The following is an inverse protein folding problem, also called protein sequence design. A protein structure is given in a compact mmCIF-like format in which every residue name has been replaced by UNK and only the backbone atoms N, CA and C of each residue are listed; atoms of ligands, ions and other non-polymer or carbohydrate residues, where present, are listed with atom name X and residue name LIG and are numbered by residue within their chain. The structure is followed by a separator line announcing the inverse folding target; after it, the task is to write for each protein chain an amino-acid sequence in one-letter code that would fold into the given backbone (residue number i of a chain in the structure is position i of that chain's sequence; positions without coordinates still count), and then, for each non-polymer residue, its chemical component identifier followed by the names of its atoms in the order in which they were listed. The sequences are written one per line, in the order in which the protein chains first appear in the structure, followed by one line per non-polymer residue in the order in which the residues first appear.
data_IF_706831010619
#
_entry.id   IF_706831010619
#
_cell.length_a   1.000
_cell.length_b   1.000
_cell.length_c   1.000
_cell.angle_alpha   90.00
_cell.angle_beta   90.00
_cell.angle_gamma   90.00
#
_symmetry.space_group_name_H-M   'P 1'
#
loop_
_entity.id
_entity.type
_entity.pdbx_description
1 polymer ?
#
# COMPACT_ATOMS: atom_id res chain seq x y z
N UNK A 1 -23.28 29.96 10.59
CA UNK A 1 -22.01 28.99 11.28
C UNK A 1 -22.27 27.75 10.97
N UNK A 2 -21.41 26.71 10.13
CA UNK A 2 -22.03 25.60 9.71
C UNK A 2 -21.31 24.45 10.87
N UNK A 3 -21.56 23.79 11.26
CA UNK A 3 -21.09 22.38 11.95
C UNK A 3 -21.58 21.67 10.80
N UNK A 4 -19.73 21.05 10.49
CA UNK A 4 -19.56 20.29 9.53
C UNK A 4 -19.60 18.87 10.65
N UNK A 5 -19.71 17.35 9.97
CA UNK A 5 -19.23 16.17 10.50
C UNK A 5 -17.68 16.08 10.34
N UNK A 6 -17.17 15.23 11.30
CA UNK A 6 -15.91 15.30 11.33
C UNK A 6 -15.81 13.59 10.18
N UNK A 7 -15.01 13.69 9.04
CA UNK A 7 -15.20 11.90 8.31
C UNK A 7 -14.77 10.94 9.15
N UNK A 8 -13.57 11.10 10.38
CA UNK A 8 -12.86 10.23 11.00
C UNK A 8 -14.00 9.88 11.93
N UNK A 9 -14.19 10.55 13.20
CA UNK A 9 -15.06 10.43 14.26
C UNK A 9 -16.86 10.67 13.79
N UNK A 10 -17.01 11.01 13.19
CA UNK A 10 -18.40 11.56 13.04
C UNK A 10 -19.25 12.32 13.83
N UNK A 11 -18.44 13.28 14.71
CA UNK A 11 -19.35 14.24 15.77
C UNK A 11 -18.87 15.62 15.13
N UNK A 12 -19.88 16.25 15.35
CA UNK A 12 -20.31 17.63 14.76
C UNK A 12 -19.43 18.36 15.01
N UNK A 13 -18.30 19.32 14.34
CA UNK A 13 -17.27 20.03 14.48
C UNK A 13 -17.62 21.29 13.73
N UNK A 14 -17.28 22.68 14.60
CA UNK A 14 -17.08 23.76 13.53
C UNK A 14 -16.64 23.75 12.26
N UNK A 15 -16.72 24.40 11.16
CA UNK A 15 -16.20 24.91 9.48
C UNK A 15 -14.90 25.08 9.93
N UNK A 16 -15.10 26.31 10.76
CA UNK A 16 -13.42 26.80 10.97
C UNK A 16 -12.20 26.12 11.53
N UNK A 17 -12.58 24.94 12.53
CA UNK A 17 -11.59 23.98 13.33
C UNK A 17 -10.88 23.45 12.62
N UNK A 18 -9.73 23.27 12.80
CA UNK A 18 -8.35 23.11 11.45
C UNK A 18 -8.04 21.61 12.54
N UNK A 19 -8.30 21.20 13.87
CA UNK A 19 -8.11 19.94 14.61
C UNK A 19 -9.71 19.78 15.32
N UNK A 20 -10.20 18.11 15.28
CA UNK A 20 -11.58 17.56 15.73
C UNK A 20 -10.86 17.90 17.29
N UNK A 21 -11.81 18.72 17.87
CA UNK A 21 -11.75 17.99 19.65
C UNK A 21 -11.96 17.02 20.04
N UNK A 22 -12.08 15.86 19.67
CA UNK A 22 -13.25 14.84 19.70
C UNK A 22 -12.05 13.88 19.59
N UNK A 23 -11.59 13.42 18.35
CA UNK A 23 -10.45 12.73 17.92
C UNK A 23 -8.74 13.20 18.17
N UNK A 24 -8.63 14.59 17.53
CA UNK A 24 -7.72 14.98 17.68
C UNK A 24 -6.76 15.17 16.24
N UNK A 25 -7.74 14.13 14.79
CA UNK A 25 -7.65 15.04 13.47
C UNK A 25 -7.59 16.07 13.03
N UNK A 26 -6.88 16.51 12.29
CA UNK A 26 -6.52 17.27 11.72
C UNK A 26 -7.46 17.57 10.33
N UNK A 27 -8.67 18.46 10.68
CA UNK A 27 -10.07 18.63 9.93
C UNK A 27 -9.12 19.77 8.53
N UNK A 28 -8.88 18.43 7.43
CA UNK A 28 -8.45 19.36 6.23
C UNK A 28 -10.00 19.54 5.09
N UNK A 29 -10.17 20.70 5.59
CA UNK A 29 -11.41 21.28 5.02
C UNK A 29 -10.36 22.65 4.24
N UNK A 30 -9.55 22.02 3.82
CA UNK A 30 -9.32 22.82 2.24
C UNK A 30 -8.23 21.72 1.61
N UNK A 31 -9.14 21.29 0.41
CA UNK A 31 -8.60 20.10 -0.26
C UNK A 31 -8.24 18.39 -0.13
N UNK A 32 -9.32 18.11 0.68
CA UNK A 32 -9.48 16.83 0.09
C UNK A 32 -9.23 15.91 -1.37
N UNK A 33 -8.83 16.61 -2.03
CA UNK A 33 -8.22 16.05 -3.91
C UNK A 33 -6.82 15.29 -3.82
N UNK A 34 -6.12 15.34 -2.96
CA UNK A 34 -4.37 14.96 -3.04
C UNK A 34 -3.73 13.94 -2.16
N UNK A 35 -4.76 13.97 -0.84
CA UNK A 35 -3.84 12.74 -0.28
C UNK A 35 -4.42 11.45 -0.28
N UNK A 36 -5.54 11.55 -1.29
CA UNK A 36 -6.15 9.99 -1.46
C UNK A 36 -5.42 9.16 -2.82
N UNK A 37 -5.28 9.91 -3.92
CA UNK A 37 -4.25 9.58 -4.92
C UNK A 37 -3.28 9.41 -5.07
N UNK A 38 -2.53 9.98 -4.25
CA UNK A 38 -0.98 9.43 -4.36
C UNK A 38 -0.58 7.70 -3.45
N UNK A 39 -1.49 7.14 -2.98
CA UNK A 39 -1.25 6.20 -2.59
C UNK A 39 -1.67 4.96 -4.04
N UNK A 40 -2.50 5.82 -5.02
CA UNK A 40 -3.02 4.64 -5.68
C UNK A 40 -2.06 5.14 -7.04
N UNK A 41 -1.16 6.32 -7.16
CA UNK A 41 -0.66 6.63 -8.47
C UNK A 41 0.97 5.69 -8.05
N UNK A 42 1.62 5.65 -6.94
CA UNK A 42 2.31 4.73 -6.19
C UNK A 42 2.83 3.36 -6.15
N UNK A 43 1.41 2.58 -6.01
CA UNK A 43 1.10 1.33 -6.24
C UNK A 43 0.87 0.37 -7.48
N UNK A 44 0.96 1.67 -8.55
CA UNK A 44 0.99 1.24 -9.57
C UNK A 44 1.56 1.52 -10.54
N UNK A 45 2.95 2.24 -9.93
CA UNK A 45 4.53 2.19 -10.08
C UNK A 45 4.94 1.24 -9.77
N UNK A 46 4.76 0.65 -8.94
CA UNK A 46 5.86 0.14 -8.54
C UNK A 46 5.06 -2.30 -9.03
N UNK A 47 3.54 -2.14 -9.35
CA UNK A 47 3.23 -3.35 -9.67
C UNK A 47 3.88 -3.34 -10.93
N UNK A 48 3.53 -2.36 -11.97
CA UNK A 48 4.16 -2.20 -13.47
C UNK A 48 5.50 -2.52 -13.76
N UNK A 49 6.42 -2.01 -13.00
CA UNK A 49 8.12 -2.10 -12.80
C UNK A 49 8.28 -3.46 -12.34
N UNK A 50 8.02 -4.39 -11.44
CA UNK A 50 7.85 -5.71 -10.82
C UNK A 50 7.41 -6.40 -11.86
N UNK A 51 6.11 -6.16 -13.04
CA UNK A 51 6.07 -6.84 -14.32
C UNK A 51 7.39 -6.94 -15.37
N UNK A 52 7.68 -5.32 -15.85
CA UNK A 52 8.99 -5.36 -16.74
C UNK A 52 10.08 -6.08 -16.35
N UNK A 53 10.42 -6.15 -15.29
CA UNK A 53 11.41 -6.67 -14.46
C UNK A 53 11.20 -8.68 -14.31
N UNK A 54 10.36 -8.82 -14.19
CA UNK A 54 10.15 -10.35 -14.26
C UNK A 54 10.07 -10.72 -15.62
N UNK A 55 9.56 -9.98 -16.77
CA UNK A 55 9.43 -10.39 -17.81
C UNK A 55 11.42 -10.72 -18.60
N UNK A 56 11.57 -9.58 -18.40
CA UNK A 56 13.06 -8.84 -18.27
C UNK A 56 14.24 -10.02 -18.01
N UNK A 57 13.83 -10.63 -16.71
CA UNK A 57 14.21 -11.72 -16.09
C UNK A 57 13.94 -12.92 -16.86
N UNK A 58 12.84 -13.35 -17.19
CA UNK A 58 12.18 -14.64 -18.16
C UNK A 58 12.70 -14.62 -18.95
N UNK A 59 13.08 -13.65 -20.58
CA UNK A 59 13.66 -13.73 -21.28
C UNK A 59 15.24 -13.96 -21.21
N UNK A 60 15.76 -13.00 -20.55
CA UNK A 60 17.21 -13.70 -20.21
C UNK A 60 17.41 -15.29 -19.44
N UNK A 61 16.47 -15.59 -18.81
CA UNK A 61 16.51 -17.07 -18.56
C UNK A 61 16.60 -17.83 -19.31
N UNK A 62 15.50 -17.76 -20.63
CA UNK A 62 15.50 -18.68 -21.59
C UNK A 62 16.55 -18.32 -22.92
N UNK A 63 17.31 -17.73 -22.33
CA UNK A 63 18.11 -17.18 -23.02
C UNK A 63 19.86 -17.98 -23.11
N UNK A 64 20.23 -18.50 -21.39
CA UNK A 64 21.02 -18.81 -20.68
C UNK A 64 21.10 -19.95 -20.00
N UNK A 65 20.78 -21.16 -20.53
CA UNK A 65 21.21 -22.47 -20.00
C UNK A 65 20.65 -22.77 -18.38
N UNK A 66 19.45 -23.63 -18.89
CA UNK A 66 18.44 -24.38 -17.97
C UNK A 66 19.63 -25.05 -17.21
N UNK A 67 19.99 -24.74 -15.24
CA UNK A 67 19.42 -25.55 -14.60
C UNK A 67 19.70 -25.10 -13.50
N UNK A 68 20.44 -24.27 -13.09
CA UNK A 68 20.56 -22.87 -11.52
C UNK A 68 19.66 -22.04 -11.51
N UNK A 69 19.42 -21.64 -12.29
CA UNK A 69 18.59 -20.20 -12.23
C UNK A 69 16.80 -20.56 -11.94
N UNK A 70 16.51 -21.39 -12.45
CA UNK A 70 14.99 -21.65 -12.52
C UNK A 70 14.89 -22.51 -10.92
N UNK A 71 15.66 -23.03 -10.36
CA UNK A 71 15.38 -23.02 -8.79
C UNK A 71 15.34 -22.01 -8.14
N UNK A 72 16.87 -20.82 -8.58
CA UNK A 72 16.81 -19.57 -7.84
C UNK A 72 15.25 -18.96 -7.88
N UNK A 73 14.90 -18.97 -9.15
CA UNK A 73 13.28 -18.24 -9.13
C UNK A 73 12.34 -19.17 -8.53
N UNK A 74 12.62 -20.00 -8.28
CA UNK A 74 11.36 -20.89 -7.67
C UNK A 74 11.64 -20.59 -6.23
N UNK A 75 12.94 -20.69 -5.44
CA UNK A 75 13.59 -20.81 -4.14
C UNK A 75 12.84 -18.72 -3.85
N UNK A 76 12.83 -17.88 -4.70
CA UNK A 76 12.76 -16.82 -4.24
C UNK A 76 11.20 -16.44 -4.05
N UNK A 77 10.49 -17.02 -5.29
CA UNK A 77 8.95 -16.90 -5.47
C UNK A 77 8.47 -17.46 -3.87
N UNK A 78 8.78 -18.46 -3.90
CA UNK A 78 8.53 -19.22 -2.45
C UNK A 78 8.92 -18.38 -0.78
N UNK A 79 9.75 -17.95 -1.02
CA UNK A 79 10.38 -17.52 0.45
C UNK A 79 8.83 -15.91 0.18
N UNK A 80 8.81 -15.32 -0.79
CA UNK A 80 7.95 -14.30 -1.33
C UNK A 80 6.83 -14.75 -0.96
N UNK A 81 6.09 -15.96 -0.97
CA UNK A 81 4.46 -16.29 -0.35
C UNK A 81 5.11 -16.84 0.75
N UNK A 82 5.94 -17.26 1.55
CA UNK A 82 5.95 -17.07 2.69
C UNK A 82 5.70 -15.93 3.07
N UNK A 83 6.74 -15.23 3.10
CA UNK A 83 6.94 -13.68 3.72
C UNK A 83 5.18 -12.73 3.54
N UNK A 84 4.68 -12.73 2.71
CA UNK A 84 3.12 -12.10 2.34
C UNK A 84 2.03 -13.56 3.22
N UNK A 85 2.56 -14.26 3.47
CA UNK A 85 1.47 -14.99 4.24
C UNK A 85 1.75 -14.48 6.24
N UNK A 86 3.34 -14.76 6.63
CA UNK A 86 3.44 -14.26 7.45
C UNK A 86 3.35 -12.84 7.98
N UNK A 87 3.71 -12.55 7.02
CA UNK A 87 3.31 -10.81 7.57
C UNK A 87 1.91 -10.45 7.70
N UNK A 88 0.77 -11.18 6.86
CA UNK A 88 -0.45 -11.24 7.06
C UNK A 88 -0.94 -11.57 8.67
N UNK A 89 -0.39 -12.65 9.06
CA UNK A 89 -0.01 -13.56 10.42
C UNK A 89 -0.13 -12.44 11.67
N UNK A 90 1.18 -11.95 10.77
CA UNK A 90 1.83 -10.53 11.98
C UNK A 90 1.13 -9.23 12.29
N UNK A 91 0.29 -8.91 11.61
CA UNK A 91 -0.60 -7.77 11.59
C UNK A 91 -1.88 -8.77 12.09
N UNK A 92 -2.49 -9.56 12.03
CA UNK A 92 -3.79 -10.46 12.53
C UNK A 92 -3.27 -10.32 14.00
N UNK A 93 -2.24 -10.78 14.64
CA UNK A 93 -1.62 -10.79 15.79
C UNK A 93 -1.22 -9.41 16.88
N UNK A 94 -0.84 -8.33 15.89
CA UNK A 94 -0.67 -6.99 17.07
C UNK A 94 -1.87 -6.19 16.92
N UNK A 95 -3.20 -7.14 16.80
CA UNK A 95 -4.65 -5.84 16.80
C UNK A 95 -5.08 -6.17 18.34
N UNK A 96 -4.55 -7.16 18.63
CA UNK A 96 -5.22 -7.87 20.42
C UNK A 96 -4.40 -7.28 20.96
#
# INVERSE_FOLDING_TARGET
MALIRCPECGKEISDSAQVCPNCGCKTELGNQNDIMKTSLLADIGFTVLGIICAIFAFVAYYTVSTDAFVVLIILAAVLFIIGSVYGRLIRKNNKK
#
